data_IF_357931874598
#
_entry.id   IF_357931874598
#
_cell.length_a   1.000
_cell.length_b   1.000
_cell.length_c   1.000
_cell.angle_alpha   90.00
_cell.angle_beta   90.00
_cell.angle_gamma   90.00
#
_symmetry.space_group_name_H-M   'P 1'
#
loop_
_entity.id
_entity.type
_entity.pdbx_description
1 polymer ?
#
# COMPACT_ATOMS: atom_id res chain seq x y z
N UNK A 1 -4.65 -10.51 -5.52
CA UNK A 1 -3.93 -10.81 -6.88
C UNK A 1 -5.53 -12.12 -7.72
N UNK A 2 -4.87 -13.36 -7.73
CA UNK A 2 -6.00 -14.45 -8.31
C UNK A 2 -7.76 -13.68 -8.36
N UNK A 3 -8.24 -13.36 -7.34
CA UNK A 3 -9.56 -12.82 -7.49
C UNK A 3 -9.93 -11.71 -8.24
N UNK A 4 -8.90 -10.64 -8.64
CA UNK A 4 -9.17 -10.07 -9.21
C UNK A 4 -9.18 -9.97 -10.58
N UNK A 5 -8.12 -10.93 -11.35
CA UNK A 5 -7.42 -11.32 -12.19
C UNK A 5 -9.14 -12.21 -12.75
N UNK A 6 -9.51 -13.37 -11.85
CA UNK A 6 -10.92 -13.60 -12.54
C UNK A 6 -11.79 -12.44 -12.84
N UNK A 7 -11.89 -11.61 -11.80
CA UNK A 7 -13.20 -11.05 -11.55
C UNK A 7 -13.14 -9.88 -13.26
N UNK A 8 -11.88 -9.90 -13.81
CA UNK A 8 -11.44 -8.91 -14.76
C UNK A 8 -11.55 -9.97 -15.80
N UNK A 9 -11.41 -11.29 -15.82
CA UNK A 9 -11.49 -12.14 -17.24
C UNK A 9 -12.36 -12.16 -18.34
N UNK A 10 -13.43 -11.36 -18.52
CA UNK A 10 -14.41 -10.86 -19.28
C UNK A 10 -13.62 -9.96 -19.98
N UNK A 11 -13.21 -8.92 -19.78
CA UNK A 11 -12.08 -7.88 -20.29
C UNK A 11 -11.14 -8.52 -21.22
N UNK A 12 -10.07 -9.21 -20.68
CA UNK A 12 -9.20 -9.70 -21.56
C UNK A 12 -9.21 -11.23 -21.90
N UNK A 13 -10.13 -11.63 -21.79
CA UNK A 13 -10.01 -13.29 -22.16
C UNK A 13 -9.80 -13.01 -23.97
N UNK A 14 -10.13 -12.28 -24.78
CA UNK A 14 -9.71 -12.42 -25.85
C UNK A 14 -8.59 -11.67 -26.15
N UNK A 15 -7.93 -11.12 -25.55
CA UNK A 15 -6.66 -10.51 -25.92
C UNK A 15 -5.02 -11.52 -25.72
N UNK A 16 -5.10 -12.46 -26.76
CA UNK A 16 -3.95 -13.01 -26.90
C UNK A 16 -2.50 -12.38 -25.60
N UNK A 17 -2.27 -11.12 -26.21
CA UNK A 17 -1.25 -10.43 -25.72
C UNK A 17 -1.26 -10.53 -23.94
N UNK A 18 -2.30 -10.08 -23.34
CA UNK A 18 -2.39 -10.01 -21.57
C UNK A 18 -2.59 -11.32 -21.21
N UNK A 19 -2.86 -12.48 -21.98
CA UNK A 19 -3.05 -13.99 -21.52
C UNK A 19 -1.93 -14.03 -21.72
N UNK A 20 -0.74 -14.09 -22.72
CA UNK A 20 0.54 -14.17 -22.64
C UNK A 20 1.59 -13.31 -21.20
N UNK A 21 1.37 -12.72 -21.16
CA UNK A 21 1.80 -11.35 -20.11
C UNK A 21 1.68 -11.72 -18.67
N UNK A 22 0.16 -12.42 -18.47
CA UNK A 22 -0.19 -12.81 -17.06
C UNK A 22 0.58 -13.94 -16.65
N UNK A 23 0.38 -15.20 -17.93
CA UNK A 23 1.12 -16.50 -17.67
C UNK A 23 2.80 -15.79 -17.99
N UNK A 24 3.38 -15.01 -18.42
CA UNK A 24 4.54 -15.30 -18.01
C UNK A 24 5.33 -14.33 -16.79
N UNK A 25 4.48 -13.52 -16.09
CA UNK A 25 3.96 -13.48 -14.96
C UNK A 25 3.91 -14.02 -14.50
N UNK A 26 3.57 -15.13 -14.11
CA UNK A 26 3.07 -15.85 -13.39
C UNK A 26 4.33 -17.09 -13.09
N UNK A 27 4.72 -17.52 -13.96
CA UNK A 27 5.91 -18.40 -14.59
C UNK A 27 7.04 -17.59 -13.74
N UNK A 28 7.40 -16.61 -14.19
CA UNK A 28 8.51 -15.82 -13.38
C UNK A 28 8.25 -16.03 -11.84
N UNK A 29 7.29 -15.28 -11.40
CA UNK A 29 6.94 -15.80 -10.25
C UNK A 29 6.71 -17.06 -9.37
N UNK A 30 6.52 -17.93 -9.98
CA UNK A 30 6.34 -19.09 -9.56
C UNK A 30 8.04 -19.80 -9.52
N UNK A 31 8.77 -19.75 -10.65
CA UNK A 31 10.27 -19.88 -10.71
C UNK A 31 11.01 -19.04 -9.55
N UNK A 32 10.82 -17.87 -9.29
CA UNK A 32 11.81 -17.03 -8.50
C UNK A 32 11.41 -17.59 -6.95
N UNK A 33 9.91 -17.76 -6.57
CA UNK A 33 9.65 -17.56 -4.85
C UNK A 33 9.69 -18.91 -4.69
N UNK A 34 9.90 -20.34 -5.90
CA UNK A 34 10.59 -21.32 -5.24
C UNK A 34 11.94 -21.63 -4.76
N UNK A 35 12.51 -20.80 -5.99
CA UNK A 35 13.98 -20.65 -5.71
C UNK A 35 14.53 -20.42 -3.87
N UNK A 36 13.34 -19.32 -3.98
CA UNK A 36 13.80 -18.46 -2.49
C UNK A 36 13.34 -19.14 -1.67
N UNK A 37 11.99 -19.82 -1.44
CA UNK A 37 11.45 -20.75 -0.10
C UNK A 37 12.38 -21.80 -0.23
N UNK A 38 13.15 -22.39 -1.19
CA UNK A 38 14.47 -23.55 -0.63
C UNK A 38 15.30 -22.83 -0.17
N UNK A 39 15.95 -21.87 0.34
CA UNK A 39 16.96 -20.76 1.04
C UNK A 39 16.66 -20.28 1.82
N UNK A 40 15.65 -20.65 2.58
CA UNK A 40 15.33 -20.01 3.59
C UNK A 40 15.18 -20.60 4.79
N UNK A 41 15.49 -19.59 5.37
CA UNK A 41 16.26 -19.94 7.27
C UNK A 41 15.04 -20.32 7.75
N UNK A 42 13.90 -19.33 7.86
CA UNK A 42 12.70 -19.28 8.89
C UNK A 42 11.69 -20.12 7.96
N UNK A 43 10.72 -21.01 8.84
CA UNK A 43 9.68 -21.89 8.83
C UNK A 43 8.73 -21.15 7.59
N UNK A 44 8.23 -19.85 8.33
CA UNK A 44 7.54 -18.62 8.19
C UNK A 44 7.63 -18.29 6.73
N UNK A 45 8.67 -18.03 6.83
CA UNK A 45 8.91 -17.24 5.27
C UNK A 45 9.44 -18.34 4.18
N UNK A 46 9.63 -19.60 4.24
CA UNK A 46 9.26 -20.88 3.62
C UNK A 46 8.16 -20.93 2.81
N UNK A 47 7.15 -20.86 3.89
CA UNK A 47 5.41 -21.65 3.76
C UNK A 47 5.18 -19.86 2.80
N UNK A 48 5.73 -18.87 3.06
CA UNK A 48 5.35 -17.08 2.34
C UNK A 48 5.64 -17.52 1.11
N UNK A 49 6.96 -17.41 0.90
CA UNK A 49 7.09 -18.13 -0.35
C UNK A 49 6.66 -19.20 -1.54
N UNK A 50 6.97 -20.13 -0.56
CA UNK A 50 5.88 -21.52 -1.16
C UNK A 50 4.39 -21.35 -1.47
N UNK A 51 3.99 -20.56 -0.84
CA UNK A 51 2.48 -19.92 -1.31
C UNK A 51 2.19 -18.85 -2.33
N UNK A 52 3.32 -17.85 -2.50
CA UNK A 52 3.64 -17.45 -3.69
C UNK A 52 3.88 -18.05 -5.11
N UNK A 53 4.72 -19.07 -5.17
CA UNK A 53 4.95 -20.30 -5.48
C UNK A 53 3.16 -20.64 -6.30
N UNK A 54 2.52 -21.25 -5.73
CA UNK A 54 1.12 -21.82 -5.94
C UNK A 54 0.54 -20.37 -6.45
N UNK A 55 0.32 -19.26 -6.36
CA UNK A 55 -0.35 -18.05 -6.72
C UNK A 55 0.46 -17.46 -8.47
N UNK A 56 1.56 -18.16 -8.60
CA UNK A 56 2.19 -17.77 -9.38
C UNK A 56 1.61 -18.90 -10.89
N UNK A 57 1.72 -20.19 -10.37
CA UNK A 57 0.82 -21.12 -10.98
C UNK A 57 -0.54 -20.75 -11.35
N UNK A 58 -0.94 -20.21 -10.47
CA UNK A 58 -3.03 -20.04 -10.69
C UNK A 58 -2.86 -18.88 -11.64
N UNK A 59 -1.65 -18.02 -11.62
CA UNK A 59 -2.02 -16.65 -12.84
C UNK A 59 -1.26 -17.51 -14.53
N UNK A 60 -0.78 -19.08 -14.13
CA UNK A 60 -0.97 -19.39 -15.15
C UNK A 60 -2.27 -20.14 -15.41
N UNK A 61 -2.62 -20.64 -14.62
CA UNK A 61 -4.19 -21.45 -15.09
C UNK A 61 -4.99 -20.28 -15.36
N UNK A 62 -4.91 -19.25 -14.72
CA UNK A 62 -5.88 -18.24 -15.32
C UNK A 62 -5.61 -17.17 -17.25
N UNK A 63 -4.59 -17.54 -16.89
CA UNK A 63 -3.98 -17.23 -18.29
C UNK A 63 -4.40 -18.01 -19.31
N UNK A 64 -4.20 -19.50 -19.06
CA UNK A 64 -5.23 -20.50 -19.96
C UNK A 64 -6.44 -20.90 -20.05
N UNK A 65 -7.49 -19.91 -19.20
CA UNK A 65 -9.46 -20.39 -19.04
C UNK A 65 -9.82 -20.84 -18.36
N UNK A 66 -8.69 -21.84 -17.18
CA UNK A 66 -9.08 -22.61 -16.51
C UNK A 66 -9.83 -22.12 -15.05
N UNK A 67 -10.82 -21.38 -15.11
CA UNK A 67 -11.57 -20.76 -14.16
C UNK A 67 -11.77 -21.58 -12.48
N UNK A 68 -12.58 -22.82 -13.12
CA UNK A 68 -12.87 -23.53 -11.91
C UNK A 68 -11.62 -24.12 -11.34
N UNK A 69 -10.75 -24.51 -11.97
CA UNK A 69 -9.43 -25.50 -11.55
C UNK A 69 -8.32 -23.87 -10.82
N UNK A 70 -8.72 -22.72 -10.74
CA UNK A 70 -7.85 -21.69 -10.34
C UNK A 70 -8.60 -21.34 -9.07
N UNK A 71 -9.96 -21.63 -8.72
CA UNK A 71 -11.07 -21.54 -7.62
C UNK A 71 -10.81 -22.78 -6.74
N UNK A 72 -10.33 -23.83 -7.27
CA UNK A 72 -10.06 -25.22 -6.22
C UNK A 72 -8.99 -24.77 -5.77
N UNK A 73 -7.72 -24.40 -6.72
CA UNK A 73 -6.63 -24.39 -5.94
C UNK A 73 -6.68 -23.32 -4.92
N UNK A 74 -6.97 -22.38 -5.31
CA UNK A 74 -7.03 -20.73 -4.21
C UNK A 74 -7.56 -21.24 -3.22
N UNK A 75 -8.67 -22.29 -3.16
CA UNK A 75 -9.03 -22.78 -1.71
C UNK A 75 -8.09 -23.80 -0.96
N UNK A 76 -7.76 -24.67 -2.00
CA UNK A 76 -6.94 -25.86 -1.12
C UNK A 76 -5.61 -24.83 -0.67
N UNK A 77 -5.05 -24.16 -1.67
CA UNK A 77 -3.79 -23.05 -1.55
C UNK A 77 -4.10 -22.48 0.17
N UNK A 78 -4.99 -21.88 0.15
CA UNK A 78 -5.34 -21.37 1.37
C UNK A 78 -5.65 -22.11 2.87
N UNK A 79 -6.26 -23.39 2.64
CA UNK A 79 -6.44 -24.14 3.73
C UNK A 79 -4.88 -25.10 4.00
N UNK A 80 -4.49 -25.32 2.99
CA UNK A 80 -3.08 -25.91 3.44
C UNK A 80 -2.25 -24.98 4.11
N UNK A 81 -2.09 -23.56 3.62
CA UNK A 81 -1.27 -22.76 3.93
C UNK A 81 -1.63 -22.49 5.71
N UNK A 82 -2.69 -22.13 5.71
CA UNK A 82 -3.34 -21.75 7.10
C UNK A 82 -3.17 -22.77 7.92
N UNK A 83 -3.04 -24.29 7.67
CA UNK A 83 -2.92 -25.32 8.81
C UNK A 83 -1.27 -25.26 8.77
N UNK A 84 -0.47 -24.91 7.64
CA UNK A 84 1.25 -24.86 7.79
C UNK A 84 1.49 -24.24 8.64
N UNK A 85 0.96 -22.62 8.94
CA UNK A 85 1.24 -21.64 9.55
C UNK A 85 0.48 -22.05 11.18
N UNK A 86 -0.13 -22.64 11.70
CA UNK A 86 -0.59 -23.02 12.62
C UNK A 86 0.11 -24.15 13.10
N UNK A 87 0.93 -25.05 12.48
CA UNK A 87 1.51 -26.54 13.04
C UNK A 87 2.70 -25.32 12.83
N UNK A 88 3.66 -24.74 12.06
CA UNK A 88 4.80 -24.33 12.02
C UNK A 88 5.42 -24.11 13.46
N UNK A 89 5.17 -23.35 14.38
CA UNK A 89 5.87 -23.86 15.79
C UNK A 89 6.57 -25.26 16.34
N UNK A 90 6.03 -26.40 15.92
CA UNK A 90 6.07 -27.41 16.34
C UNK A 90 7.00 -27.77 16.05
N UNK A 91 6.62 -28.02 14.09
CA UNK A 91 8.06 -28.39 13.61
C UNK A 91 9.15 -27.96 13.56
N UNK A 92 9.32 -26.51 13.89
CA UNK A 92 10.42 -25.86 14.30
C UNK A 92 11.02 -26.41 15.37
N UNK A 93 10.62 -26.62 16.46
CA UNK A 93 11.27 -27.45 17.60
C UNK A 93 11.53 -28.54 17.34
N UNK A 94 11.03 -29.54 16.83
CA UNK A 94 11.10 -30.86 16.46
C UNK A 94 12.49 -30.65 15.49
N UNK A 95 12.81 -29.72 14.12
CA UNK A 95 13.92 -29.91 13.26
C UNK A 95 15.44 -29.61 13.71
N UNK A 96 14.79 -28.49 15.02
CA UNK A 96 16.29 -27.98 15.71
C UNK A 96 16.48 -29.05 16.80
N UNK A 97 15.78 -29.89 17.41
CA UNK A 97 15.88 -30.88 18.14
C UNK A 97 16.94 -31.94 17.62
N UNK A 98 16.15 -32.25 16.16
CA UNK A 98 16.69 -33.58 15.17
C UNK A 98 18.62 -33.23 14.16
N UNK A 99 18.20 -31.94 14.28
CA UNK A 99 19.34 -31.25 14.42
C UNK A 99 20.52 -31.16 14.72
N UNK A 100 20.03 -30.88 16.34
CA UNK A 100 21.49 -31.34 17.19
C UNK A 100 21.91 -32.48 17.98
N UNK A 101 21.14 -33.23 17.56
CA UNK A 101 21.63 -34.46 17.70
C UNK A 101 21.92 -35.22 16.47
N UNK A 102 21.47 -35.47 15.44
CA UNK A 102 21.76 -35.64 14.15
C UNK A 102 22.83 -35.23 12.69
N UNK A 103 23.00 -34.00 13.31
CA UNK A 103 24.58 -33.49 12.50
C UNK A 103 25.23 -34.12 12.00
N UNK A 104 25.69 -34.68 10.79
CA UNK A 104 26.52 -35.33 10.07
C UNK A 104 26.76 -34.68 8.92
N UNK A 105 27.89 -33.73 9.16
CA UNK A 105 28.89 -33.02 7.93
C UNK A 105 28.90 -34.12 6.94
N UNK A 106 28.12 -33.63 5.70
CA UNK A 106 28.53 -34.27 4.75
C UNK A 106 29.21 -33.70 3.58
N UNK A 107 30.56 -34.20 3.74
CA UNK A 107 31.76 -33.69 2.46
C UNK A 107 31.23 -33.47 1.10
N UNK A 108 30.63 -32.28 0.49
CA UNK A 108 30.41 -32.56 -1.01
C UNK A 108 31.58 -31.98 -1.99
N UNK A 109 31.90 -33.00 -2.57
CA UNK A 109 32.84 -32.25 -3.45
C UNK A 109 32.77 -32.22 -4.41
N UNK A 110 33.17 -30.53 -4.70
CA UNK A 110 32.54 -29.43 -5.39
C UNK A 110 33.29 -30.12 -7.01
N UNK A 111 32.27 -30.57 -7.34
CA UNK A 111 32.76 -30.58 -8.88
C UNK A 111 32.52 -29.63 -9.87
N UNK A 112 33.64 -28.79 -10.21
CA UNK A 112 33.74 -27.41 -11.13
C UNK A 112 33.24 -27.77 -12.00
N UNK A 113 32.09 -28.05 -12.34
CA UNK A 113 31.43 -27.90 -13.78
C UNK A 113 30.26 -27.12 -14.26
N UNK A 114 29.84 -26.59 -15.04
CA UNK A 114 29.17 -25.31 -15.12
C UNK A 114 27.88 -25.49 -15.10
N UNK A 115 26.96 -26.41 -15.09
CA UNK A 115 25.51 -26.94 -13.87
C UNK A 115 26.14 -26.47 -12.53
N UNK A 116 27.04 -26.71 -11.69
CA UNK A 116 27.25 -26.11 -10.98
C UNK A 116 27.46 -24.58 -10.51
N UNK A 117 27.98 -24.12 -11.36
CA UNK A 117 28.34 -22.32 -11.10
C UNK A 117 27.16 -21.85 -11.32
N UNK A 118 26.10 -22.30 -12.04
CA UNK A 118 24.65 -21.98 -12.41
C UNK A 118 24.15 -21.98 -11.25
N UNK A 119 24.37 -23.27 -10.67
CA UNK A 119 23.28 -23.93 -9.65
C UNK A 119 23.80 -23.25 -8.42
N UNK A 120 24.56 -22.60 -7.83
CA UNK A 120 25.55 -21.58 -7.11
C UNK A 120 25.22 -20.32 -7.61
N UNK A 121 25.06 -19.98 -8.53
CA UNK A 121 24.95 -18.25 -8.65
C UNK A 121 23.49 -17.98 -9.03
N UNK A 122 22.32 -19.41 -8.65
CA UNK A 122 20.89 -19.17 -8.86
C UNK A 122 20.84 -19.08 -6.79
N UNK A 123 21.59 -19.96 -6.25
CA UNK A 123 21.30 -20.26 -4.74
C UNK A 123 21.48 -18.71 -3.95
N UNK A 124 23.15 -18.54 -4.69
CA UNK A 124 23.44 -17.08 -4.13
C UNK A 124 22.40 -15.81 -4.51
N UNK A 125 21.49 -15.73 -5.56
CA UNK A 125 20.74 -14.64 -5.94
C UNK A 125 19.45 -14.88 -4.68
N UNK A 126 18.97 -16.31 -4.95
CA UNK A 126 17.93 -16.64 -4.08
C UNK A 126 18.37 -16.29 -2.72
N UNK A 127 18.96 -16.58 -1.93
CA UNK A 127 19.41 -15.89 -0.61
C UNK A 127 19.24 -14.34 -0.62
N UNK A 128 19.37 -13.87 -1.57
CA UNK A 128 19.93 -12.40 -1.82
C UNK A 128 17.97 -11.76 -1.94
N UNK A 129 16.98 -12.58 -2.35
CA UNK A 129 15.74 -12.40 -2.68
C UNK A 129 15.79 -11.78 -4.11
N UNK A 130 16.87 -12.16 -4.85
CA UNK A 130 17.03 -11.50 -6.20
C UNK A 130 16.82 -10.32 -6.55
N UNK A 131 17.53 -9.26 -5.25
CA UNK A 131 17.30 -8.11 -4.91
C UNK A 131 15.87 -7.28 -5.28
N UNK A 132 15.28 -8.00 -5.38
CA UNK A 132 14.05 -7.58 -5.63
C UNK A 132 13.40 -6.24 -4.86
N UNK A 133 13.56 -5.70 -3.43
CA UNK A 133 13.50 -4.99 -2.85
C UNK A 133 14.39 -3.61 -3.53
N UNK A 134 15.68 -3.76 -3.89
CA UNK A 134 16.57 -2.68 -4.61
C UNK A 134 15.97 -2.39 -6.00
N UNK A 135 15.45 -3.53 -6.59
CA UNK A 135 14.97 -3.07 -7.95
C UNK A 135 13.87 -2.30 -7.76
N UNK A 136 12.87 -2.41 -7.11
CA UNK A 136 11.46 -1.95 -6.90
C UNK A 136 11.60 -0.27 -5.97
N UNK A 137 12.22 -0.25 -4.86
CA UNK A 137 13.18 0.75 -4.89
C UNK A 137 13.68 1.77 -5.91
N UNK A 138 14.49 0.82 -6.63
CA UNK A 138 15.09 1.91 -7.64
C UNK A 138 14.43 2.33 -8.93
N UNK A 139 13.47 1.11 -9.54
CA UNK A 139 12.93 2.02 -10.41
C UNK A 139 11.58 2.13 -10.34
N UNK A 140 10.76 1.84 -9.58
CA UNK A 140 9.19 2.62 -9.13
C UNK A 140 9.31 3.46 -7.85
N UNK A 141 10.16 2.93 -6.38
CA UNK A 141 9.73 4.58 -5.38
C UNK A 141 10.67 5.33 -6.05
N UNK A 142 11.81 5.15 -6.44
CA UNK A 142 12.79 6.49 -6.96
C UNK A 142 12.31 7.47 -7.99
N UNK A 143 11.64 7.41 -8.67
CA UNK A 143 11.13 8.22 -9.89
C UNK A 143 10.27 9.09 -8.87
N UNK A 144 9.17 8.02 -8.71
CA UNK A 144 7.87 8.52 -7.67
C UNK A 144 8.50 9.96 -6.73
N UNK A 145 9.42 9.32 -6.14
CA UNK A 145 9.82 10.27 -4.67
C UNK A 145 10.73 11.20 -5.31
N UNK A 146 11.18 11.70 -6.50
CA UNK A 146 11.85 12.40 -7.27
C UNK A 146 10.72 13.64 -7.77
N UNK A 147 9.87 13.00 -8.32
CA UNK A 147 8.67 13.92 -8.71
C UNK A 147 7.72 14.29 -7.25
N UNK A 148 7.56 13.88 -6.22
CA UNK A 148 7.25 14.46 -5.10
C UNK A 148 7.90 15.41 -4.24
N UNK A 149 9.15 15.03 -4.45
CA UNK A 149 10.27 15.97 -3.88
C UNK A 149 10.23 17.57 -4.98
N UNK A 150 9.84 16.94 -5.91
CA UNK A 150 10.05 19.15 -6.84
C UNK A 150 8.83 19.50 -6.50
N UNK A 151 7.60 18.92 -5.92
CA UNK A 151 6.55 19.75 -4.85
C UNK A 151 7.12 20.12 -3.50
N UNK A 152 8.20 20.24 -2.61
CA UNK A 152 8.80 20.63 -1.97
C UNK A 152 8.48 21.74 -1.63
N UNK A 153 7.97 23.07 -2.85
CA UNK A 153 7.96 24.49 -2.51
C UNK A 153 6.48 24.50 -2.10
N UNK A 154 5.57 23.52 -1.85
CA UNK A 154 4.46 23.55 -1.83
C UNK A 154 4.17 23.95 0.08
N UNK A 155 3.62 24.47 0.79
CA UNK A 155 3.37 24.41 1.88
C UNK A 155 1.95 24.87 2.30
N UNK A 156 1.55 24.92 3.49
CA UNK A 156 0.54 24.61 3.89
C UNK A 156 -0.36 25.83 3.67
N UNK A 157 0.35 26.96 3.40
CA UNK A 157 -0.44 28.36 3.22
C UNK A 157 -0.48 28.63 1.51
N UNK A 158 0.92 28.07 1.09
CA UNK A 158 0.23 28.02 -0.81
C UNK A 158 -0.50 27.06 -1.01
N UNK A 159 -0.54 26.21 -0.27
CA UNK A 159 -1.30 24.61 -0.81
C UNK A 159 -3.11 25.30 -0.64
N UNK A 160 -3.65 25.60 0.22
CA UNK A 160 -4.60 26.18 0.37
C UNK A 160 -4.84 27.60 -0.64
N UNK A 161 -3.80 28.68 -1.27
CA UNK A 161 -3.77 29.75 -1.97
C UNK A 161 -4.26 29.22 -2.92
N UNK A 162 -3.32 28.31 -2.98
CA UNK A 162 -3.80 27.48 -4.96
C UNK A 162 -4.39 26.62 -5.21
N UNK A 163 -4.86 25.79 -4.05
CA UNK A 163 -6.25 24.81 -4.36
C UNK A 163 -7.57 25.01 -4.52
N UNK A 164 -7.89 26.05 -3.31
CA UNK A 164 -9.13 26.75 -3.21
C UNK A 164 -9.38 27.13 -4.55
N UNK A 165 -8.96 28.18 -4.89
CA UNK A 165 -9.18 28.99 -5.70
C UNK A 165 -9.27 27.90 -7.50
N UNK A 166 -8.20 27.12 -7.58
CA UNK A 166 -8.15 26.23 -8.35
C UNK A 166 -9.30 24.83 -8.53
N UNK A 167 -9.62 24.65 -7.24
CA UNK A 167 -10.97 23.57 -7.02
C UNK A 167 -12.10 24.43 -7.26
N UNK A 168 -12.35 25.69 -6.87
CA UNK A 168 -13.46 26.43 -7.29
C UNK A 168 -13.56 26.69 -8.86
N UNK A 169 -12.73 26.85 -9.52
CA UNK A 169 -13.18 26.78 -11.00
C UNK A 169 -13.20 25.59 -11.64
N UNK A 170 -12.40 24.45 -10.82
CA UNK A 170 -12.98 23.01 -11.55
C UNK A 170 -14.49 22.70 -11.95
N UNK A 171 -14.76 23.06 -10.17
CA UNK A 171 -16.51 23.14 -9.87
C UNK A 171 -17.22 23.79 -11.07
N UNK A 172 -16.94 25.58 -10.90
CA UNK A 172 -17.55 26.38 -11.54
C UNK A 172 -17.84 25.47 -13.14
N UNK A 173 -16.50 25.05 -14.18
CA UNK A 173 -16.93 24.48 -15.36
C UNK A 173 -17.76 23.15 -14.94
N UNK A 174 -17.44 22.45 -14.02
CA UNK A 174 -18.79 21.42 -14.15
C UNK A 174 -19.99 21.61 -14.12
N UNK A 175 -19.76 22.81 -12.98
CA UNK A 175 -21.51 23.06 -12.63
C UNK A 175 -22.32 24.00 -14.22
N UNK A 176 -21.72 25.24 -14.83
CA UNK A 176 -22.32 25.97 -15.25
C UNK A 176 -22.15 25.14 -16.92
N UNK A 177 -21.88 24.07 -17.20
CA UNK A 177 -21.87 23.06 -18.13
C UNK A 177 -21.62 23.99 -19.96
N UNK A 178 -20.45 24.57 -19.79
CA UNK A 178 -19.62 24.90 -20.97
C UNK A 178 -19.77 24.72 -21.85
N UNK A 179 -20.23 24.72 -22.76
CA UNK A 179 -19.61 23.95 -24.10
C UNK A 179 -18.21 24.21 -24.35
N UNK A 180 -17.23 23.34 -24.05
CA UNK A 180 -16.07 23.76 -23.58
C UNK A 180 -15.46 22.99 -25.24
N UNK A 181 -14.52 23.29 -25.84
CA UNK A 181 -13.57 22.68 -27.14
C UNK A 181 -13.49 21.04 -26.62
N UNK A 182 -13.43 20.16 -27.46
CA UNK A 182 -13.58 18.77 -27.54
C UNK A 182 -12.39 18.38 -27.12
N UNK A 183 -11.30 18.97 -27.47
CA UNK A 183 -9.89 18.66 -26.95
C UNK A 183 -9.75 18.97 -25.33
N UNK A 184 -10.29 20.11 -24.54
CA UNK A 184 -10.09 20.49 -23.60
C UNK A 184 -11.59 19.48 -22.25
N UNK A 185 -12.42 18.81 -23.05
CA UNK A 185 -13.02 17.63 -22.18
C UNK A 185 -12.00 16.56 -22.06
N UNK A 186 -11.67 16.51 -23.13
CA UNK A 186 -10.79 15.11 -23.23
C UNK A 186 -9.20 15.34 -22.02
N UNK A 187 -8.79 16.61 -21.69
CA UNK A 187 -7.63 16.72 -21.09
C UNK A 187 -8.16 17.26 -19.73
N UNK A 188 -9.22 17.93 -19.27
CA UNK A 188 -9.47 18.28 -18.00
C UNK A 188 -9.29 16.90 -16.77
N UNK A 189 -10.17 15.87 -17.70
CA UNK A 189 -10.38 14.68 -16.50
C UNK A 189 -8.98 14.53 -16.16
N UNK A 190 -7.55 14.09 -16.93
CA UNK A 190 -6.90 13.58 -17.27
C UNK A 190 -6.08 14.57 -16.15
N UNK A 191 -6.32 15.68 -16.50
CA UNK A 191 -5.64 16.86 -15.59
C UNK A 191 -5.66 16.83 -14.07
N UNK A 192 -7.05 16.77 -13.95
CA UNK A 192 -7.58 16.74 -12.33
C UNK A 192 -6.58 15.41 -11.95
N UNK A 193 -7.00 14.26 -13.07
CA UNK A 193 -6.36 13.08 -11.91
C UNK A 193 -4.95 12.82 -11.94
N UNK A 194 -4.04 13.84 -12.72
CA UNK A 194 -3.02 14.14 -12.18
C UNK A 194 -2.63 14.94 -11.49
N UNK A 195 -3.16 16.13 -11.25
CA UNK A 195 -3.02 16.37 -9.58
C UNK A 195 -3.81 16.17 -8.83
N UNK A 196 -4.65 15.10 -8.38
CA UNK A 196 -4.86 13.85 -7.92
C UNK A 196 -3.25 13.06 -7.61
N UNK A 197 -3.08 12.47 -8.05
CA UNK A 197 -1.79 11.83 -8.26
C UNK A 197 -0.59 12.78 -7.39
N UNK A 198 -0.38 13.67 -7.99
CA UNK A 198 0.72 14.92 -7.44
C UNK A 198 0.58 15.17 -6.16
N UNK A 199 -0.93 15.39 -5.37
CA UNK A 199 -0.84 15.12 -4.26
C UNK A 199 -0.97 14.41 -3.49
N UNK A 200 -0.92 13.12 -3.74
CA UNK A 200 -0.72 11.88 -3.05
C UNK A 200 1.21 11.34 -2.94
N UNK A 201 1.59 11.89 -4.18
CA UNK A 201 3.36 11.80 -4.08
C UNK A 201 3.48 12.21 -3.59
N UNK A 202 3.31 13.92 -3.36
CA UNK A 202 3.60 15.06 -1.74
C UNK A 202 3.43 14.51 -1.15
N UNK A 203 2.16 14.04 -0.22
CA UNK A 203 1.87 13.59 0.78
C UNK A 203 2.49 12.61 1.14
N UNK A 204 3.10 11.74 0.15
CA UNK A 204 3.90 10.05 0.46
C UNK A 204 5.62 10.80 0.82
N UNK A 205 5.75 11.88 0.24
CA UNK A 205 7.20 12.04 0.09
C UNK A 205 7.18 13.56 1.38
N UNK A 206 6.57 13.82 1.70
CA UNK A 206 6.61 14.94 2.77
C UNK A 206 6.78 14.19 4.51
N UNK A 207 8.00 14.88 4.89
CA UNK A 207 8.43 14.25 5.97
C UNK A 207 8.64 15.38 7.59
N UNK A 208 8.55 16.84 6.79
CA UNK A 208 8.39 17.63 8.02
C UNK A 208 7.02 17.84 9.21
N UNK A 209 6.11 17.99 8.21
CA UNK A 209 4.55 17.89 8.62
C UNK A 209 3.25 16.92 8.60
N UNK A 210 3.42 16.31 9.21
CA UNK A 210 1.96 15.27 9.11
C UNK A 210 0.90 16.04 8.85
N UNK A 211 0.83 17.60 9.36
CA UNK A 211 -0.57 18.37 8.65
C UNK A 211 -0.42 18.41 7.56
N UNK A 212 0.50 18.86 7.20
CA UNK A 212 0.53 18.79 5.37
C UNK A 212 0.40 17.55 4.78
N UNK A 213 1.25 16.51 5.09
CA UNK A 213 0.89 15.15 4.77
C UNK A 213 -0.45 14.90 4.58
N UNK A 214 -1.20 15.01 5.41
CA UNK A 214 -2.63 14.39 5.71
C UNK A 214 -3.38 14.77 4.77
N UNK A 215 -3.45 16.28 5.07
CA UNK A 215 -4.09 17.65 4.13
C UNK A 215 -3.81 17.06 2.54
N UNK A 216 -2.72 16.82 2.14
CA UNK A 216 -2.72 16.82 0.77
C UNK A 216 -3.06 15.05 0.32
N UNK A 217 -3.60 14.00 1.46
CA UNK A 217 -3.78 12.71 1.18
C UNK A 217 -5.39 13.18 1.25
N UNK A 218 -5.91 13.86 1.51
CA UNK A 218 -6.93 14.31 2.01
C UNK A 218 -7.65 14.85 0.78
N UNK A 219 -6.86 15.82 0.14
CA UNK A 219 -7.54 17.01 -1.17
C UNK A 219 -7.41 15.80 -2.18
N UNK A 220 -6.18 14.87 -2.52
CA UNK A 220 -6.41 13.72 -3.74
C UNK A 220 -7.74 13.43 -4.18
N UNK A 221 -8.58 13.05 -3.24
CA UNK A 221 -10.42 12.66 -3.50
C UNK A 221 -10.82 13.90 -3.75
N UNK A 222 -11.04 14.83 -3.86
CA UNK A 222 -11.47 16.09 -4.27
C UNK A 222 -11.17 16.43 -5.24
N UNK A 223 -9.86 16.13 -6.03
CA UNK A 223 -9.63 16.25 -7.31
C UNK A 223 -10.01 15.16 -8.09
N UNK A 224 -9.62 13.95 -7.57
CA UNK A 224 -10.68 12.79 -8.28
C UNK A 224 -11.98 12.93 -8.68
N UNK A 225 -12.93 12.99 -7.82
CA UNK A 225 -14.07 13.57 -8.49
C UNK A 225 -14.36 14.24 -9.47
N UNK A 226 -13.65 15.23 -9.69
CA UNK A 226 -13.39 16.44 -10.48
C UNK A 226 -13.21 15.77 -11.92
N UNK A 227 -12.02 15.04 -11.60
CA UNK A 227 -11.56 14.32 -13.15
C UNK A 227 -12.80 13.22 -13.39
N UNK A 228 -13.56 12.79 -12.67
CA UNK A 228 -14.36 11.77 -13.21
C UNK A 228 -16.07 12.25 -13.16
N UNK A 229 -16.16 13.77 -12.62
CA UNK A 229 -17.42 14.54 -12.48
C UNK A 229 -17.45 14.79 -14.04
N UNK A 230 -16.85 14.97 -14.97
CA UNK A 230 -16.86 15.32 -16.66
C UNK A 230 -17.21 14.28 -17.14
N UNK A 231 -17.32 12.94 -16.68
CA UNK A 231 -17.73 12.06 -17.36
C UNK A 231 -19.33 12.07 -17.50
N UNK A 232 -20.33 11.76 -18.35
CA UNK A 232 -21.73 11.79 -18.84
C UNK A 232 -22.19 10.86 -17.44
N UNK A 233 -23.66 11.34 -17.20
CA UNK A 233 -24.19 10.44 -16.06
C UNK A 233 -23.42 10.40 -15.08
N UNK A 234 -22.74 11.11 -14.23
CA UNK A 234 -22.27 11.05 -13.32
C UNK A 234 -23.14 11.44 -12.11
N UNK A 235 -23.89 11.13 -11.23
CA UNK A 235 -24.82 11.73 -10.23
C UNK A 235 -23.88 12.50 -9.39
N UNK A 236 -25.08 13.39 -8.74
CA UNK A 236 -24.78 14.25 -7.58
C UNK A 236 -25.10 13.28 -6.23
N UNK A 237 -25.60 12.70 -6.42
CA UNK A 237 -26.05 11.45 -5.77
C UNK A 237 -25.21 10.44 -5.18
N UNK A 238 -23.96 10.10 -6.44
CA UNK A 238 -23.17 9.08 -6.18
C UNK A 238 -21.63 9.70 -5.36
N UNK A 239 -21.70 11.39 -5.95
CA UNK A 239 -20.87 12.12 -5.60
C UNK A 239 -21.21 12.44 -4.01
N UNK A 240 -22.25 12.52 -3.65
CA UNK A 240 -22.49 12.45 -2.15
C UNK A 240 -21.95 11.43 -0.91
N UNK A 241 -22.17 9.92 -1.84
CA UNK A 241 -22.05 9.10 -1.11
C UNK A 241 -20.25 9.13 -0.82
N UNK A 242 -19.35 8.90 -2.19
CA UNK A 242 -17.89 9.04 -1.81
C UNK A 242 -17.50 10.50 -0.88
N UNK A 243 -17.92 11.15 -0.87
CA UNK A 243 -17.51 12.15 -0.50
C UNK A 243 -17.82 12.64 0.98
N UNK A 244 -19.33 11.93 1.58
CA UNK A 244 -19.51 11.73 2.86
C UNK A 244 -18.48 10.65 3.51
N UNK A 245 -17.85 9.56 3.19
CA UNK A 245 -16.70 8.99 3.83
C UNK A 245 -15.95 10.03 3.61
N UNK A 246 -15.27 10.33 2.52
CA UNK A 246 -13.89 11.01 2.54
C UNK A 246 -13.82 12.77 3.35
N UNK A 247 -14.87 13.14 3.78
CA UNK A 247 -15.10 14.17 4.58
C UNK A 247 -15.42 13.81 6.24
N UNK A 248 -15.68 12.76 6.37
CA UNK A 248 -15.93 11.96 7.51
C UNK A 248 -14.76 11.70 8.09
N UNK A 249 -13.91 10.99 7.28
CA UNK A 249 -12.44 10.02 7.40
C UNK A 249 -11.70 11.11 7.80
N UNK A 250 -11.60 11.93 6.31
CA UNK A 250 -10.35 13.19 6.68
C UNK A 250 -10.77 14.02 7.52
N UNK A 251 -11.80 14.54 8.18
CA UNK A 251 -11.96 15.36 9.42
C UNK A 251 -11.48 14.95 10.59
N UNK A 252 -11.68 13.09 10.97
CA UNK A 252 -12.00 12.60 11.83
C UNK A 252 -10.03 12.61 11.80
N UNK A 253 -9.37 12.37 10.97
CA UNK A 253 -8.25 12.23 11.36
C UNK A 253 -7.10 13.69 11.12
N UNK A 254 -7.79 14.38 10.52
CA UNK A 254 -7.32 15.79 10.92
C UNK A 254 -7.50 16.39 12.17
N UNK A 255 -8.83 16.29 13.06
CA UNK A 255 -8.66 16.47 14.75
C UNK A 255 -7.77 15.29 15.36
N UNK A 256 -7.87 14.33 15.16
CA UNK A 256 -6.79 13.77 16.05
C UNK A 256 -5.35 14.41 15.58
N UNK A 257 -5.08 14.56 14.74
CA UNK A 257 -3.91 14.67 14.46
C UNK A 257 -3.51 16.26 15.11
N UNK A 258 -4.79 17.24 15.12
CA UNK A 258 -4.73 18.49 15.59
C UNK A 258 -4.30 18.14 17.45
N UNK A 259 -5.19 17.39 17.87
CA UNK A 259 -5.06 17.15 19.20
C UNK A 259 -3.75 16.51 19.34
N UNK A 260 -3.28 15.81 18.43
CA UNK A 260 -1.96 15.44 18.99
C UNK A 260 -0.68 16.52 18.95
N UNK A 261 -1.05 17.03 17.97
CA UNK A 261 0.06 17.95 17.96
C UNK A 261 -0.52 19.45 18.85
N UNK A 262 -1.46 20.03 19.61
CA UNK A 262 -1.55 20.54 20.75
C UNK A 262 -0.60 19.91 22.23
N UNK A 263 -0.42 18.62 22.12
CA UNK A 263 0.18 17.63 23.51
C UNK A 263 1.48 17.17 23.22
N UNK A 264 2.09 17.29 22.12
CA UNK A 264 3.37 17.06 21.66
C UNK A 264 4.31 17.94 20.95
N UNK A 265 3.37 18.81 20.56
CA UNK A 265 4.27 20.09 19.42
C UNK A 265 4.01 19.35 18.28
N UNK A 266 4.96 20.11 17.28
CA UNK A 266 4.64 20.06 15.86
C UNK A 266 5.45 18.19 15.23
N UNK A 267 4.58 17.18 15.10
CA UNK A 267 4.99 15.87 14.66
C UNK A 267 5.30 15.83 13.48
N UNK A 268 6.68 15.44 13.06
CA UNK A 268 7.07 15.05 12.07
C UNK A 268 6.88 13.81 11.73
N UNK A 269 7.64 13.51 10.24
CA UNK A 269 7.46 11.88 10.51
C UNK A 269 8.83 10.96 9.95
N UNK A 270 9.68 11.99 10.13
CA UNK A 270 11.07 11.71 10.07
C UNK A 270 11.39 10.13 11.08
N UNK A 271 10.93 9.94 12.16
CA UNK A 271 11.32 8.85 12.65
C UNK A 271 9.94 7.95 13.26
N UNK A 272 10.25 6.93 13.80
CA UNK A 272 8.84 6.29 14.48
C UNK A 272 8.97 6.98 15.54
N UNK A 273 7.71 7.15 15.99
CA UNK A 273 7.19 7.76 17.27
C UNK A 273 6.74 6.88 18.46
N UNK A 274 6.19 5.72 17.88
CA UNK A 274 5.38 4.80 19.21
C UNK A 274 4.51 5.26 20.09
N UNK A 275 3.59 6.23 19.32
CA UNK A 275 2.68 6.86 20.08
C UNK A 275 1.61 6.07 20.73
N UNK A 276 1.39 4.46 19.85
CA UNK A 276 0.04 3.94 20.35
C UNK A 276 0.33 3.12 21.60
N UNK A 277 1.60 3.56 22.30
CA UNK A 277 2.14 2.88 23.28
C UNK A 277 1.73 3.67 24.80
N UNK A 278 1.19 4.93 24.49
CA UNK A 278 0.80 6.06 25.16
C UNK A 278 -0.80 6.56 24.95
N UNK A 279 -1.22 6.62 23.61
CA UNK A 279 -2.25 6.71 23.15
C UNK A 279 -3.00 5.92 22.34
N UNK A 280 -3.39 4.31 23.23
CA UNK A 280 -3.42 3.18 22.06
C UNK A 280 -5.36 3.57 21.44
N UNK A 281 -6.22 4.24 22.46
CA UNK A 281 -7.24 4.67 21.54
C UNK A 281 -7.60 5.83 20.58
N UNK A 282 -6.70 6.73 20.62
CA UNK A 282 -6.07 7.58 19.17
C UNK A 282 -5.72 6.73 18.35
N UNK A 283 -4.54 5.73 18.47
CA UNK A 283 -3.78 5.53 17.42
C UNK A 283 -5.06 4.25 16.66
N UNK A 284 -5.91 3.36 17.54
CA UNK A 284 -7.40 3.16 17.20
C UNK A 284 -8.11 3.69 15.85
N UNK A 285 -8.23 4.96 16.70
CA UNK A 285 -9.13 5.62 15.44
C UNK A 285 -8.85 6.30 14.41
N UNK A 286 -7.55 7.01 15.04
CA UNK A 286 -6.73 7.36 13.68
C UNK A 286 -6.23 6.15 12.27
N UNK A 287 -6.70 5.21 12.79
CA UNK A 287 -6.62 3.27 11.93
C UNK A 287 -7.67 3.11 10.81
N UNK A 288 -8.53 3.86 11.89
CA UNK A 288 -10.22 4.12 11.34
C UNK A 288 -10.06 5.04 10.64
N UNK A 289 -9.70 6.30 11.12
CA UNK A 289 -9.82 7.34 10.11
C UNK A 289 -8.98 7.13 8.20
N UNK A 290 -7.51 6.27 8.86
CA UNK A 290 -6.81 5.78 7.85
C UNK A 290 -7.44 4.87 6.88
N UNK A 291 -8.06 4.02 7.02
CA UNK A 291 -8.66 2.84 6.77
C UNK A 291 -9.72 3.06 5.26
N UNK A 292 -10.69 3.91 6.55
CA UNK A 292 -12.18 4.54 6.47
C UNK A 292 -11.70 5.99 5.01
N UNK A 293 -10.45 6.08 5.03
CA UNK A 293 -10.04 7.34 3.94
C UNK A 293 -9.70 6.40 2.78
N UNK A 294 -9.67 5.45 2.86
CA UNK A 294 -8.47 4.72 1.89
C UNK A 294 -9.54 3.38 0.91
N UNK A 295 -10.76 3.97 1.52
CA UNK A 295 -11.97 3.14 0.54
C UNK A 295 -12.13 1.34 1.76
N UNK A 296 -11.39 1.31 2.55
CA UNK A 296 -11.84 -0.08 3.27
C UNK A 296 -13.13 -0.68 3.26
N UNK A 297 -13.04 -2.09 2.93
CA UNK A 297 -14.77 -2.26 2.68
C UNK A 297 -15.58 -1.81 4.01
N UNK A 298 -16.98 -1.53 3.74
CA UNK A 298 -18.01 -1.25 5.05
C UNK A 298 -17.88 0.61 5.00
N UNK A 299 -16.77 1.30 4.53
CA UNK A 299 -16.67 2.45 4.40
C UNK A 299 -17.43 3.31 3.25
N UNK A 300 -18.46 4.32 3.17
CA UNK A 300 -19.12 4.75 2.04
C UNK A 300 -18.08 5.23 0.96
N UNK A 301 -17.01 5.71 1.58
CA UNK A 301 -15.73 6.00 0.66
C UNK A 301 -15.37 4.55 0.19
N UNK A 302 -15.11 3.57 0.39
CA UNK A 302 -15.33 2.20 -0.78
C UNK A 302 -16.46 2.33 -1.65
N UNK A 303 -17.39 2.64 -1.20
CA UNK A 303 -18.94 2.03 -1.97
C UNK A 303 -18.59 3.11 -3.29
N UNK A 304 -18.42 4.45 -3.01
CA UNK A 304 -17.74 5.49 -3.58
C UNK A 304 -16.97 5.30 -4.91
N UNK A 305 -15.96 4.59 -4.32
CA UNK A 305 -14.51 4.53 -5.26
C UNK A 305 -15.33 3.49 -6.06
N UNK A 306 -15.41 2.40 -6.03
CA UNK A 306 -16.52 1.42 -6.85
C UNK A 306 -17.12 1.91 -7.92
N UNK A 307 -18.26 3.24 -7.37
CA UNK A 307 -18.95 3.76 -8.32
C UNK A 307 -18.56 4.91 -8.83
N UNK A 308 -17.13 5.51 -8.59
CA UNK A 308 -16.38 6.24 -9.68
C UNK A 308 -15.51 5.42 -10.61
N UNK A 309 -14.98 4.32 -10.12
CA UNK A 309 -14.50 3.19 -11.23
C UNK A 309 -15.31 3.08 -12.33
N UNK A 310 -17.05 2.55 -12.29
CA UNK A 310 -17.63 2.69 -13.13
C UNK A 310 -18.27 3.38 -14.36
N UNK A 311 -17.70 4.70 -13.69
CA UNK A 311 -17.55 5.97 -14.72
C UNK A 311 -16.57 6.20 -15.70
N UNK A 312 -15.26 5.56 -15.41
CA UNK A 312 -14.58 5.64 -16.15
C UNK A 312 -14.97 4.86 -17.76
N UNK A 313 -14.67 5.94 -18.77
CA UNK A 313 -15.13 4.76 -20.14
C UNK A 313 -13.71 3.84 -20.36
N UNK A 314 -13.99 3.32 -21.09
CA UNK A 314 -13.39 1.93 -22.05
C UNK A 314 -11.87 2.50 -22.91
N UNK A 315 -12.03 3.83 -23.53
CA UNK A 315 -11.31 4.23 -24.36
C UNK A 315 -10.53 5.51 -23.20
N UNK A 316 -10.70 5.63 -21.97
CA UNK A 316 -9.89 6.69 -21.18
C UNK A 316 -9.14 6.00 -20.30
N UNK A 317 -8.27 5.36 -21.24
CA UNK A 317 -7.22 4.56 -20.29
C UNK A 317 -5.99 5.41 -19.75
N UNK A 318 -5.74 6.45 -20.24
CA UNK A 318 -4.74 7.38 -19.23
C UNK A 318 -5.39 7.54 -17.97
N UNK A 319 -6.27 7.82 -17.70
CA UNK A 319 -7.62 8.58 -16.66
C UNK A 319 -7.35 7.34 -15.35
N UNK A 320 -8.22 6.23 -16.16
CA UNK A 320 -8.22 4.73 -15.53
C UNK A 320 -6.71 4.63 -14.84
N UNK A 321 -5.26 4.25 -15.58
CA UNK A 321 -4.26 4.35 -15.10
C UNK A 321 -3.65 5.84 -13.91
N UNK A 322 -4.15 6.54 -14.40
CA UNK A 322 -3.44 7.64 -13.38
C UNK A 322 -4.61 7.76 -11.97
N UNK A 323 -6.08 7.43 -12.05
CA UNK A 323 -7.03 7.23 -10.75
C UNK A 323 -6.42 5.65 -10.14
N UNK A 324 -5.97 4.69 -10.94
CA UNK A 324 -5.35 3.72 -10.06
C UNK A 324 -4.26 3.36 -9.54
N UNK A 325 -3.51 4.07 -9.91
CA UNK A 325 -2.21 4.73 -9.32
C UNK A 325 -2.22 5.69 -8.22
N UNK A 326 -2.81 6.87 -8.20
CA UNK A 326 -3.48 7.49 -6.99
C UNK A 326 -3.37 6.53 -6.10
N UNK A 327 -4.63 5.98 -5.94
CA UNK A 327 -5.65 5.10 -5.36
C UNK A 327 -4.17 3.93 -4.70
N UNK A 328 -3.42 3.65 -5.38
CA UNK A 328 -2.53 2.88 -4.68
C UNK A 328 -1.27 3.23 -3.91
N UNK A 329 -0.88 4.45 -4.59
CA UNK A 329 -0.04 5.26 -3.87
C UNK A 329 -0.51 5.84 -2.49
N UNK A 330 -1.57 6.39 -2.73
CA UNK A 330 -2.98 6.72 -1.73
C UNK A 330 -2.62 5.96 -0.05
N UNK A 331 -2.84 4.81 -0.69
CA UNK A 331 -2.96 3.68 0.52
C UNK A 331 -1.27 3.55 1.09
N UNK A 332 -0.59 3.15 0.39
CA UNK A 332 0.58 3.73 0.90
C UNK A 332 1.48 4.37 1.54
N UNK A 333 0.61 5.65 1.55
CA UNK A 333 1.10 7.09 2.08
C UNK A 333 0.38 7.09 3.02
N UNK A 334 -0.92 6.27 3.24
CA UNK A 334 -1.84 6.71 4.77
C UNK A 334 -1.16 5.66 5.49
N UNK A 335 -0.95 4.28 4.85
CA UNK A 335 -0.23 3.53 6.05
C UNK A 335 0.89 3.88 6.71
N UNK A 336 1.90 4.74 5.42
CA UNK A 336 3.35 5.32 6.32
C UNK A 336 2.84 6.49 7.20
N UNK A 337 2.22 7.21 6.95
CA UNK A 337 1.84 8.28 8.08
C UNK A 337 1.13 7.79 9.39
N UNK A 338 0.66 6.57 9.46
CA UNK A 338 0.14 5.85 10.86
C UNK A 338 1.05 4.93 11.31
N UNK A 339 2.01 4.39 10.66
CA UNK A 339 3.40 3.59 10.85
C UNK A 339 4.53 4.50 11.38
N UNK A 340 4.37 5.59 10.90
CA UNK A 340 5.51 6.69 11.09
C UNK A 340 4.97 7.31 12.68
N UNK A 341 3.49 7.79 12.79
CA UNK A 341 3.36 8.01 13.88
C UNK A 341 3.09 7.57 15.10
N UNK A 342 2.55 5.99 14.80
CA UNK A 342 1.95 5.39 15.92
C UNK A 342 3.20 4.27 16.29
N UNK A 343 3.70 3.62 15.77
CA UNK A 343 4.13 2.42 15.66
C UNK A 343 6.05 2.78 15.85
N UNK A 344 6.54 1.76 16.26
CA UNK A 344 7.76 2.07 16.71
C UNK A 344 8.35 1.71 18.37
N UNK A 345 9.46 2.52 18.24
CA UNK A 345 9.78 2.18 19.90
C UNK A 345 9.50 3.69 20.22
N UNK A 346 9.50 4.13 21.64
CA UNK A 346 9.12 5.11 22.07
C UNK A 346 11.11 5.83 22.19
N UNK A 347 11.01 7.12 21.76
CA UNK A 347 12.38 8.00 21.70
C UNK A 347 12.67 7.44 23.31
N UNK A 348 13.80 7.58 23.93
CA UNK A 348 14.31 7.56 25.44
C UNK A 348 14.76 8.85 25.51
N UNK A 349 14.34 9.97 24.95
CA UNK A 349 14.09 11.13 25.52
C UNK A 349 12.56 11.51 26.36
N UNK A 350 11.89 10.57 26.04
CA UNK A 350 10.37 10.62 26.46
C UNK A 350 10.44 10.31 27.97
N UNK A 351 11.15 9.08 27.64
CA UNK A 351 11.39 7.99 29.13
C UNK A 351 11.88 9.02 29.88
N UNK A 352 12.81 9.88 30.24
CA UNK A 352 13.57 10.46 31.14
C UNK A 352 12.62 11.67 31.47
N UNK A 353 11.95 12.17 30.37
CA UNK A 353 11.02 12.90 31.56
C UNK A 353 9.78 12.66 32.29
N UNK A 354 9.28 11.41 32.31
CA UNK A 354 8.25 10.80 33.02
C UNK A 354 9.33 10.32 33.91
N UNK A 355 10.47 9.83 34.31
CA UNK A 355 11.04 9.56 35.62
C UNK A 355 11.64 10.62 36.40
N UNK A 356 11.87 11.82 35.53
CA UNK A 356 11.91 12.88 36.62
C UNK A 356 10.68 13.63 37.39
N UNK A 357 9.56 12.88 36.86
CA UNK A 357 8.24 13.41 37.45
C UNK A 357 7.51 12.56 38.82
N UNK A 358 8.64 11.26 38.50
CA UNK A 358 7.77 10.04 39.67
C UNK A 358 7.97 11.00 41.28
N UNK A 359 7.48 11.33 42.64
CA UNK A 359 7.95 11.82 43.62
C UNK A 359 8.35 10.82 44.19
N UNK A 360 9.88 10.98 44.44
CA UNK A 360 10.95 9.92 45.27
C UNK A 360 9.86 9.26 46.93
N UNK A 361 9.66 8.13 46.30
CA UNK A 361 9.11 7.83 48.01
C UNK A 361 10.10 7.55 48.80
N UNK A 362 9.78 8.93 49.95
CA UNK A 362 10.82 9.08 51.18
C UNK A 362 10.49 7.67 52.01
N UNK A 363 11.51 7.09 51.68
CA UNK A 363 12.03 6.01 52.54
C UNK A 363 12.16 6.46 53.98
N UNK A 364 11.77 6.45 55.00
CA UNK A 364 11.31 6.52 56.17
C UNK A 364 12.51 5.80 57.00
N UNK A 365 13.99 5.61 57.35
CA UNK A 365 14.61 4.64 58.31
C UNK A 365 13.35 4.43 59.18
N UNK A 366 12.78 3.21 59.20
CA UNK A 366 12.70 2.44 61.06
C UNK A 366 14.27 2.05 61.52
N UNK A 367 14.32 2.71 62.12
CA UNK A 367 15.88 2.72 63.43
C UNK A 367 15.06 1.24 64.65
#
# INVERSE_FOLDING_TARGET
GVFLLLRTYPFWENQLLVRILIGAIGLITAVVSTTIARVQTSVKTQIGYASLTQIGIMFIEVAAGLELLVLIHFAGNAFLRTYQLLVSPSVVSYLIREQFYGFVPKEKKVVRTWWNRLYLSIYVWSLKEWNLDRFIQGWVFRPLKKLGHRLDFLRYRTLLLYFIPSYAVGVYLLVEGYELPTWLHQLLPVGFAFLALLMVLKSFTERRSIRLAWTMLWMNHFWMVLAIAENENFALTEIGIYLSGVVFFGALGWALILWMTQRHGDLGLYEYQGYVRQHPLVAFLFLLAVLGLIGFPISPTFIGEDLLFSHIHEDQFVLAFLAALAFVMEGVAAVRIYARLFLGTVPESTIDSHSASLPTANTKKIA
#
